data_IF_913861245015
#
_entry.id   IF_913861245015
#
_cell.length_a   1.000
_cell.length_b   1.000
_cell.length_c   1.000
_cell.angle_alpha   90.00
_cell.angle_beta   90.00
_cell.angle_gamma   90.00
#
_symmetry.space_group_name_H-M   'P 1'
#
loop_
_entity.id
_entity.type
_entity.pdbx_description
1 polymer ?
#
# COMPACT_ATOMS: atom_id res chain seq x y z
N UNK A 1 20.34 11.84 4.33
CA UNK A 1 19.04 12.10 4.14
C UNK A 1 18.27 10.81 4.46
N UNK A 2 17.36 11.04 5.06
CA UNK A 2 16.79 9.55 5.22
C UNK A 2 15.88 9.02 4.07
N UNK A 3 15.60 7.93 3.87
CA UNK A 3 14.78 7.17 2.64
C UNK A 3 13.96 8.17 3.14
N UNK A 4 13.55 8.29 1.79
CA UNK A 4 12.14 8.57 0.98
C UNK A 4 11.83 8.43 -0.31
N UNK A 5 10.12 8.41 -1.12
CA UNK A 5 9.95 8.11 -2.33
C UNK A 5 10.28 9.34 -3.35
N UNK A 6 9.87 10.61 -2.62
CA UNK A 6 10.11 11.73 -3.61
C UNK A 6 10.74 12.94 -3.39
N UNK A 7 11.27 13.39 -3.79
CA UNK A 7 11.31 15.13 -2.80
C UNK A 7 10.74 16.19 -3.69
N UNK A 8 10.19 17.00 -2.86
CA UNK A 8 9.07 18.16 -3.26
C UNK A 8 10.49 19.43 -4.23
N UNK A 9 9.93 19.50 -5.18
CA UNK A 9 10.74 20.62 -6.24
C UNK A 9 10.27 21.89 -5.80
N UNK A 10 11.09 22.81 -6.40
CA UNK A 10 10.81 24.18 -6.46
C UNK A 10 9.13 24.69 -7.67
N UNK A 11 9.23 23.72 -8.43
CA UNK A 11 7.93 24.14 -8.97
C UNK A 11 6.44 23.51 -8.78
N UNK A 12 6.83 22.61 -7.04
CA UNK A 12 5.57 22.09 -6.46
C UNK A 12 5.34 20.69 -7.12
N UNK A 13 6.10 20.38 -8.32
CA UNK A 13 6.25 18.72 -8.42
C UNK A 13 6.79 18.37 -7.62
N UNK A 14 7.12 16.41 -7.94
CA UNK A 14 7.50 15.34 -6.93
C UNK A 14 8.49 14.95 -7.98
N UNK A 15 9.59 14.83 -7.25
CA UNK A 15 10.68 14.35 -8.20
C UNK A 15 11.10 12.90 -7.37
N UNK A 16 11.09 11.66 -8.10
CA UNK A 16 11.29 10.49 -7.90
C UNK A 16 12.90 10.35 -7.29
N UNK A 17 12.67 9.62 -5.80
CA UNK A 17 14.18 9.25 -5.32
C UNK A 17 14.47 7.92 -6.08
N UNK A 18 15.77 7.35 -6.04
CA UNK A 18 16.07 5.57 -5.99
C UNK A 18 15.17 5.03 -5.44
N UNK A 19 14.42 5.80 -4.14
CA UNK A 19 13.94 4.34 -3.68
C UNK A 19 11.89 4.38 -4.07
N UNK A 20 11.73 5.29 -5.26
CA UNK A 20 10.77 5.26 -5.70
C UNK A 20 10.65 3.95 -6.84
N UNK A 21 11.61 3.22 -6.83
CA UNK A 21 11.39 2.24 -8.00
C UNK A 21 11.18 0.83 -8.16
N UNK A 22 10.71 0.45 -8.50
CA UNK A 22 9.91 -0.74 -8.80
C UNK A 22 10.36 -1.78 -9.74
N UNK A 23 9.93 -3.06 -9.39
CA UNK A 23 10.78 -4.50 -10.13
C UNK A 23 9.78 -4.81 -11.11
N UNK A 24 8.56 -4.33 -11.68
CA UNK A 24 7.94 -4.24 -12.66
C UNK A 24 9.08 -4.01 -14.22
N UNK A 25 10.53 -2.93 -13.67
CA UNK A 25 11.56 -3.00 -14.52
C UNK A 25 11.81 -1.92 -14.49
N UNK A 26 12.88 -1.03 -15.38
CA UNK A 26 13.14 -0.04 -14.83
C UNK A 26 13.23 1.44 -15.38
N UNK A 27 13.62 2.29 -14.50
CA UNK A 27 12.51 4.10 -14.38
C UNK A 27 10.87 3.81 -14.54
N UNK A 28 10.25 2.67 -13.45
CA UNK A 28 9.04 2.22 -12.89
C UNK A 28 9.06 2.81 -11.65
N UNK A 29 7.92 3.59 -11.55
CA UNK A 29 7.84 3.13 -9.95
C UNK A 29 6.95 2.57 -9.34
N UNK A 30 7.07 2.17 -7.94
CA UNK A 30 6.58 0.95 -7.06
C UNK A 30 5.09 1.79 -7.13
N UNK A 31 4.44 0.45 -6.54
CA UNK A 31 2.35 0.99 -5.77
C UNK A 31 3.08 1.59 -4.90
N UNK A 32 3.60 1.62 -3.58
CA UNK A 32 3.53 2.42 -2.50
C UNK A 32 4.30 3.74 -2.63
N UNK A 33 4.39 4.04 -3.71
CA UNK A 33 5.35 5.31 -4.14
C UNK A 33 3.97 5.85 -4.38
N UNK A 34 3.25 5.62 -5.70
CA UNK A 34 2.09 6.02 -6.14
C UNK A 34 1.21 6.42 -5.11
N UNK A 35 0.90 5.24 -4.65
CA UNK A 35 -0.42 5.36 -3.52
C UNK A 35 -0.34 6.20 -2.21
N UNK A 36 0.97 6.41 -1.68
CA UNK A 36 1.54 7.26 -0.89
C UNK A 36 1.33 8.47 -1.20
N UNK A 37 2.37 8.76 -2.56
CA UNK A 37 1.72 9.98 -2.74
C UNK A 37 0.16 10.88 -2.92
N UNK A 38 -0.48 10.28 -3.48
CA UNK A 38 -1.99 10.19 -3.62
C UNK A 38 -2.30 10.61 -2.17
N UNK A 39 -2.12 9.47 -1.14
CA UNK A 39 -3.15 9.72 0.09
C UNK A 39 -2.46 10.80 0.38
N UNK A 40 -1.09 10.96 0.69
CA UNK A 40 -0.31 12.57 1.42
C UNK A 40 -0.91 13.70 1.10
N UNK A 41 -1.30 13.90 -0.46
CA UNK A 41 -1.88 14.99 -1.37
C UNK A 41 -3.26 15.34 -0.82
N UNK A 42 -4.03 13.93 -0.30
CA UNK A 42 -5.63 14.32 0.36
C UNK A 42 -5.32 14.60 1.41
N UNK A 43 -4.55 13.56 2.39
CA UNK A 43 -4.73 14.23 3.93
C UNK A 43 -3.93 15.63 4.54
N UNK A 44 -3.14 16.00 3.63
CA UNK A 44 -2.40 17.09 3.79
C UNK A 44 -3.47 18.53 3.40
N UNK A 45 -4.15 18.42 2.27
CA UNK A 45 -5.45 19.18 1.96
C UNK A 45 -6.63 19.38 2.61
N UNK A 46 -7.21 18.22 2.92
CA UNK A 46 -8.28 17.71 3.46
C UNK A 46 -8.59 16.99 4.75
N UNK A 47 -7.34 16.57 5.21
CA UNK A 47 -7.04 16.08 7.02
C UNK A 47 -7.80 16.42 7.98
N UNK A 48 -8.52 16.01 9.06
CA UNK A 48 -8.91 16.94 10.02
C UNK A 48 -8.98 15.86 11.05
N UNK A 49 -9.04 16.45 12.60
CA UNK A 49 -8.74 15.57 13.84
C UNK A 49 -9.87 14.86 13.96
N UNK A 50 -10.80 15.84 13.70
CA UNK A 50 -12.59 14.87 14.09
C UNK A 50 -12.80 14.22 12.72
N UNK A 51 -11.85 14.07 11.55
CA UNK A 51 -12.61 13.13 10.22
C UNK A 51 -11.31 12.05 10.37
N UNK A 52 -11.56 10.64 10.09
CA UNK A 52 -11.30 9.50 10.30
C UNK A 52 -10.97 9.33 8.77
N UNK A 53 -9.73 9.17 8.05
CA UNK A 53 -9.69 8.59 6.73
C UNK A 53 -10.00 7.22 7.09
N UNK A 54 -11.05 6.98 6.35
CA UNK A 54 -11.60 5.34 6.33
C UNK A 54 -11.36 4.57 5.32
N UNK A 55 -11.59 5.29 4.20
CA UNK A 55 -11.14 4.82 2.82
C UNK A 55 -10.66 5.09 1.86
N UNK A 56 -9.12 4.51 1.19
CA UNK A 56 -8.53 4.98 -0.05
C UNK A 56 -8.99 4.33 -1.12
N UNK A 57 -9.42 4.20 -2.40
CA UNK A 57 -9.82 3.62 -3.31
C UNK A 57 -8.47 4.14 -4.75
N UNK A 58 -7.23 3.94 -4.92
CA UNK A 58 -6.55 4.51 -6.14
C UNK A 58 -6.72 3.47 -7.44
N UNK A 59 -7.05 3.82 -8.21
CA UNK A 59 -7.07 3.81 -10.23
C UNK A 59 -5.65 3.68 -10.50
N UNK A 60 -4.98 2.50 -10.83
CA UNK A 60 -3.86 2.82 -11.57
C UNK A 60 -3.87 2.35 -13.38
N UNK A 61 -4.21 3.95 -13.96
CA UNK A 61 -4.43 3.87 -15.03
C UNK A 61 -3.16 3.82 -15.88
N UNK A 62 -2.00 3.73 -15.76
CA UNK A 62 -0.62 3.63 -16.56
C UNK A 62 0.34 3.41 -15.76
N UNK A 63 1.65 2.68 -15.78
CA UNK A 63 2.56 2.58 -15.08
C UNK A 63 3.64 3.77 -14.83
N UNK A 64 3.27 4.12 -13.82
CA UNK A 64 4.26 5.24 -13.37
C UNK A 64 5.30 5.47 -13.56
N UNK A 65 6.15 6.46 -14.66
CA UNK A 65 7.56 6.04 -14.44
C UNK A 65 8.45 7.59 -13.76
N UNK A 66 9.53 6.49 -13.36
CA UNK A 66 11.15 7.85 -12.67
C UNK A 66 11.24 8.89 -13.71
N UNK A 67 9.86 10.11 -13.37
CA UNK A 67 9.99 11.10 -13.42
C UNK A 67 9.26 12.35 -13.01
N UNK A 68 9.49 13.58 -12.97
CA UNK A 68 8.83 14.57 -12.16
C UNK A 68 6.89 14.52 -12.09
N UNK A 69 6.87 14.20 -11.36
CA UNK A 69 4.40 14.19 -10.92
C UNK A 69 4.15 15.36 -10.60
N UNK A 70 3.09 15.46 -11.39
CA UNK A 70 2.22 16.86 -10.81
C UNK A 70 1.04 16.04 -10.23
N UNK A 71 0.28 16.60 -8.99
CA UNK A 71 -0.49 16.24 -8.50
C UNK A 71 -1.87 17.12 -7.87
N UNK A 72 -2.99 17.18 -8.83
CA UNK A 72 -4.29 18.07 -8.46
C UNK A 72 -4.86 17.23 -7.78
N UNK A 73 -6.24 18.15 -6.92
CA UNK A 73 -6.96 17.64 -6.19
C UNK A 73 -8.33 18.33 -5.85
N UNK A 74 -9.15 17.80 -5.27
CA UNK A 74 -10.53 18.70 -5.30
C UNK A 74 -11.03 17.97 -4.20
N UNK A 75 -11.96 18.60 -3.26
CA UNK A 75 -12.96 18.52 -2.68
C UNK A 75 -14.29 17.95 -3.53
N UNK A 76 -14.95 16.32 -3.21
CA UNK A 76 -16.36 16.63 -3.80
C UNK A 76 -16.83 16.57 -3.15
N UNK A 77 -17.14 16.16 -1.66
CA UNK A 77 -18.17 16.62 -0.62
C UNK A 77 -17.63 16.79 0.98
N UNK A 78 -18.03 18.19 1.20
CA UNK A 78 -17.46 18.67 2.46
C UNK A 78 -18.70 18.62 3.69
N UNK A 79 -19.36 17.62 3.84
CA UNK A 79 -20.46 17.80 4.60
C UNK A 79 -20.26 16.88 6.11
N UNK A 80 -21.22 17.44 7.21
CA UNK A 80 -21.25 17.11 8.96
C UNK A 80 -20.81 16.02 9.17
N UNK A 81 -21.03 14.71 8.70
CA UNK A 81 -20.64 13.63 8.67
C UNK A 81 -19.50 12.71 7.89
N UNK A 82 -19.68 13.35 6.21
CA UNK A 82 -19.03 13.12 5.23
C UNK A 82 -18.07 13.44 4.46
N UNK A 83 -16.76 13.56 4.13
CA UNK A 83 -15.74 14.14 3.64
C UNK A 83 -15.21 13.44 2.31
N UNK A 84 -15.76 13.66 1.04
CA UNK A 84 -15.07 13.13 0.23
C UNK A 84 -14.04 14.24 -0.84
N UNK A 85 -12.55 13.62 -0.82
CA UNK A 85 -11.88 14.75 -1.82
C UNK A 85 -10.85 13.76 -3.14
N UNK A 86 -11.08 14.03 -4.18
CA UNK A 86 -10.07 13.16 -5.14
C UNK A 86 -8.62 14.11 -5.36
N UNK A 87 -7.75 13.28 -5.99
CA UNK A 87 -6.87 13.59 -6.45
C UNK A 87 -6.28 13.01 -7.88
N UNK A 88 -5.42 13.70 -8.70
CA UNK A 88 -5.27 12.89 -10.03
C UNK A 88 -3.63 13.40 -9.94
N UNK A 89 -2.76 12.50 -10.39
CA UNK A 89 -1.36 11.89 -10.47
C UNK A 89 -1.17 12.24 -12.15
N UNK A 90 -0.26 13.01 -12.91
CA UNK A 90 0.12 13.18 -14.11
C UNK A 90 1.55 13.24 -13.94
N UNK A 91 2.29 12.57 -15.29
CA UNK A 91 3.74 12.64 -15.69
C UNK A 91 3.47 13.03 -16.99
N UNK A 92 4.29 14.57 -17.56
CA UNK A 92 3.99 14.76 -18.67
C UNK A 92 3.11 15.51 -19.50
N UNK A 93 1.98 15.37 -18.69
CA UNK A 93 0.49 15.88 -19.28
C UNK A 93 -0.56 15.00 -19.01
N UNK A 94 0.11 13.66 -18.74
CA UNK A 94 -0.76 12.32 -18.77
C UNK A 94 -0.93 11.71 -17.78
N UNK A 95 -2.50 11.55 -16.93
CA UNK A 95 -2.56 11.00 -16.33
C UNK A 95 -2.57 9.50 -16.31
N UNK A 96 -1.72 9.18 -14.64
CA UNK A 96 -1.21 8.20 -14.53
C UNK A 96 -2.06 6.94 -12.81
N UNK A 97 -2.69 7.87 -12.27
CA UNK A 97 -3.39 7.57 -11.18
C UNK A 97 -4.27 8.48 -10.97
N UNK A 98 -5.67 8.15 -10.04
CA UNK A 98 -6.47 9.01 -9.62
C UNK A 98 -6.75 8.19 -7.91
N UNK A 99 -6.86 9.14 -6.93
CA UNK A 99 -7.10 8.65 -6.01
C UNK A 99 -8.55 9.43 -5.48
N UNK A 100 -8.89 8.66 -4.51
CA UNK A 100 -10.26 8.94 -3.90
C UNK A 100 -10.22 8.58 -2.19
N UNK A 101 -10.68 9.82 -1.26
CA UNK A 101 -10.20 9.25 -0.08
C UNK A 101 -11.54 9.65 0.66
N UNK A 102 -12.30 8.97 1.51
CA UNK A 102 -13.31 9.05 2.20
C UNK A 102 -13.20 9.51 3.67
N UNK A 103 -13.90 9.89 3.98
CA UNK A 103 -13.43 10.78 5.69
C UNK A 103 -14.91 10.67 6.25
N UNK A 104 -14.73 9.73 7.71
CA UNK A 104 -16.23 10.02 8.28
C UNK A 104 -15.80 10.51 9.69
N UNK A 105 -16.57 11.27 10.20
CA UNK A 105 -16.67 12.50 11.18
C UNK A 105 -16.67 10.99 12.88
N UNK A 106 -15.38 10.85 13.50
CA UNK A 106 -15.62 10.50 14.58
C UNK A 106 -16.58 10.37 15.34
N UNK A 107 -17.66 9.24 16.31
CA UNK A 107 -18.88 9.32 16.58
C UNK A 107 -18.53 8.05 18.09
N UNK A 108 -19.29 8.33 18.84
CA UNK A 108 -19.66 7.07 19.86
C UNK A 108 -20.21 5.88 18.82
N UNK A 109 -19.65 4.30 19.31
CA UNK A 109 -20.66 3.62 18.45
C UNK A 109 -21.92 3.05 19.33
N UNK A 110 -22.66 2.81 18.05
CA UNK A 110 -24.05 2.47 18.77
C UNK A 110 -23.94 0.84 19.97
N UNK A 111 -24.85 1.03 20.64
CA UNK A 111 -24.90 -0.25 21.66
C UNK A 111 -24.88 -1.48 21.14
N UNK A 112 -24.42 -2.41 21.66
CA UNK A 112 -24.78 -4.10 21.22
C UNK A 112 -23.30 -4.57 20.74
N UNK A 113 -23.51 -6.16 20.74
CA UNK A 113 -21.98 -6.31 20.19
C UNK A 113 -22.02 -6.90 18.57
N UNK A 114 -21.64 -6.68 18.00
CA UNK A 114 -21.00 -7.39 16.60
C UNK A 114 -20.74 -8.08 16.65
N UNK A 115 -20.70 -9.28 15.43
CA UNK A 115 -19.96 -10.31 15.45
C UNK A 115 -18.59 -9.53 14.26
N UNK A 116 -17.46 -10.53 15.07
CA UNK A 116 -16.06 -10.29 14.55
C UNK A 116 -15.40 -11.71 13.99
N UNK A 117 -14.91 -11.58 13.19
CA UNK A 117 -13.61 -13.31 12.77
C UNK A 117 -12.39 -13.06 13.96
N UNK A 118 -12.69 -14.19 14.73
CA UNK A 118 -11.27 -14.46 15.42
C UNK A 118 -10.24 -14.42 14.76
N UNK A 119 -9.15 -13.32 14.75
CA UNK A 119 -8.05 -13.67 13.68
C UNK A 119 -6.55 -14.18 14.47
N UNK A 120 -6.42 -14.81 14.18
CA UNK A 120 -5.19 -15.26 14.94
C UNK A 120 -3.97 -14.77 13.84
N UNK A 121 -2.92 -14.03 14.39
CA UNK A 121 -2.03 -13.18 13.55
C UNK A 121 -0.86 -13.36 13.68
N UNK A 122 -0.14 -13.62 12.90
CA UNK A 122 1.54 -14.21 13.72
C UNK A 122 1.96 -12.71 13.37
N UNK A 123 3.26 -12.63 14.13
CA UNK A 123 3.64 -11.79 14.13
C UNK A 123 5.92 -11.99 13.52
N UNK A 124 6.37 -11.55 13.22
CA UNK A 124 7.77 -11.63 12.97
C UNK A 124 7.96 -11.75 14.33
N UNK A 125 9.71 -12.42 14.25
CA UNK A 125 10.30 -13.09 15.44
C UNK A 125 11.14 -11.03 15.58
N UNK A 126 11.37 -10.77 16.90
CA UNK A 126 12.18 -9.82 16.51
C UNK A 126 13.02 -9.34 15.54
N UNK A 127 12.51 -8.48 14.75
CA UNK A 127 13.71 -7.48 13.57
C UNK A 127 14.60 -6.86 14.21
N UNK A 128 16.16 -7.24 13.27
CA UNK A 128 17.22 -7.10 13.44
C UNK A 128 17.57 -5.15 12.94
N UNK A 129 18.04 -4.40 13.43
CA UNK A 129 18.61 -2.76 12.89
C UNK A 129 18.80 -2.73 11.63
N UNK A 130 17.88 -2.08 10.91
CA UNK A 130 18.03 -2.01 9.18
C UNK A 130 16.84 -2.77 8.62
N UNK A 131 16.47 -3.60 9.19
CA UNK A 131 15.37 -4.58 8.32
C UNK A 131 14.11 -3.60 8.29
N UNK A 132 13.44 -3.68 7.11
CA UNK A 132 12.16 -3.02 6.40
C UNK A 132 10.86 -3.40 6.31
N UNK A 133 11.21 -4.81 5.85
CA UNK A 133 10.01 -5.65 5.84
C UNK A 133 10.47 -6.95 6.07
N UNK A 134 9.75 -8.27 6.31
CA UNK A 134 9.47 -9.30 6.49
C UNK A 134 8.57 -10.17 5.74
N UNK A 135 8.51 -11.32 5.28
CA UNK A 135 7.83 -11.97 4.43
C UNK A 135 7.67 -13.09 5.28
N UNK A 136 6.62 -13.97 5.14
CA UNK A 136 6.07 -15.29 5.91
C UNK A 136 4.81 -16.04 5.13
N UNK A 137 4.69 -17.09 5.32
CA UNK A 137 3.74 -18.07 4.69
C UNK A 137 3.42 -19.04 5.35
N UNK A 138 2.57 -19.72 5.18
CA UNK A 138 1.64 -21.03 6.18
C UNK A 138 2.70 -21.81 5.75
N UNK A 139 3.52 -22.48 4.80
CA UNK A 139 4.34 -23.05 4.55
C UNK A 139 5.72 -22.96 5.06
N UNK A 140 6.42 -22.04 5.54
CA UNK A 140 7.28 -21.54 5.73
C UNK A 140 7.60 -20.24 7.24
N UNK A 141 8.88 -20.24 7.42
CA UNK A 141 9.19 -19.08 8.46
C UNK A 141 8.94 -17.83 8.23
N UNK A 142 9.35 -16.77 9.11
CA UNK A 142 9.31 -15.19 8.52
C UNK A 142 11.11 -15.36 8.15
N UNK A 143 11.10 -14.73 6.79
CA UNK A 143 11.99 -14.50 6.10
C UNK A 143 12.13 -13.02 5.73
N UNK A 144 13.28 -12.46 4.95
CA UNK A 144 13.93 -11.49 4.62
C UNK A 144 13.33 -10.84 3.66
N UNK A 145 13.25 -12.59 2.39
CA UNK A 145 13.05 -12.78 0.93
C UNK A 145 11.59 -13.29 0.47
N UNK A 146 11.00 -12.49 -0.44
CA UNK A 146 9.62 -12.94 -0.75
C UNK A 146 10.02 -14.13 -1.45
N UNK A 147 11.44 -14.87 -2.08
CA UNK A 147 11.69 -15.59 -2.66
C UNK A 147 11.70 -16.54 -2.34
N UNK A 148 11.75 -16.83 -0.66
CA UNK A 148 11.73 -17.94 0.39
C UNK A 148 10.14 -18.44 -0.05
N UNK A 149 9.03 -17.62 0.15
CA UNK A 149 7.60 -17.91 0.15
C UNK A 149 6.79 -17.88 -1.32
N UNK A 150 7.70 -18.07 -2.42
CA UNK A 150 7.05 -18.12 -3.68
C UNK A 150 7.02 -20.24 -3.70
N UNK A 151 5.66 -20.35 -3.17
CA UNK A 151 4.58 -21.27 -2.68
C UNK A 151 3.44 -20.91 -2.77
N UNK A 152 2.31 -22.44 -2.89
CA UNK A 152 0.73 -21.76 -3.25
C UNK A 152 0.18 -21.66 -1.60
N UNK A 153 0.74 -21.25 -0.71
CA UNK A 153 0.39 -21.07 0.77
C UNK A 153 -0.13 -20.08 0.94
N UNK A 154 -0.96 -19.59 1.97
CA UNK A 154 -1.33 -18.15 2.01
C UNK A 154 -0.06 -17.07 2.94
N UNK A 155 0.31 -16.19 2.14
CA UNK A 155 1.16 -15.08 2.42
C UNK A 155 1.11 -13.84 3.55
N UNK A 156 2.03 -13.76 4.40
CA UNK A 156 2.00 -12.64 5.32
C UNK A 156 3.28 -10.97 4.90
N UNK A 157 2.85 -10.19 4.73
CA UNK A 157 3.85 -9.40 4.77
C UNK A 157 4.08 -8.56 5.89
N UNK A 158 5.08 -7.67 6.58
CA UNK A 158 4.91 -6.96 7.60
C UNK A 158 6.22 -5.83 7.36
N UNK A 159 5.81 -4.58 7.64
CA UNK A 159 7.08 -3.50 6.76
C UNK A 159 6.69 -2.15 7.71
N UNK A 160 8.03 -1.41 7.67
CA UNK A 160 7.87 -0.23 8.13
C UNK A 160 7.91 0.81 6.92
N UNK A 161 7.04 1.52 6.66
CA UNK A 161 7.40 2.21 5.44
C UNK A 161 8.35 3.13 5.34
N UNK A 162 9.21 3.67 4.18
CA UNK A 162 9.55 4.84 4.31
C UNK A 162 8.77 6.05 4.00
N UNK A 163 9.69 7.20 4.09
CA UNK A 163 8.60 8.37 3.81
C UNK A 163 8.09 8.49 2.58
N UNK A 164 6.99 9.33 2.54
CA UNK A 164 6.09 9.74 0.72
C UNK A 164 7.29 10.56 0.12
N UNK A 165 7.48 11.85 0.75
CA UNK A 165 8.54 13.24 0.50
C UNK A 165 9.10 13.27 1.53
N UNK A 166 10.35 13.46 0.84
CA UNK A 166 11.95 13.80 1.84
C UNK A 166 11.94 14.70 2.89
N UNK A 167 12.14 14.74 3.99
CA UNK A 167 12.09 15.60 5.38
C UNK A 167 10.52 15.57 5.80
N UNK A 168 9.77 15.15 5.73
CA UNK A 168 8.11 14.97 5.62
C UNK A 168 7.72 13.97 6.59
N UNK A 169 7.78 13.00 7.81
CA UNK A 169 7.48 11.88 8.56
C UNK A 169 6.28 11.47 8.00
N UNK A 170 5.90 10.29 7.81
CA UNK A 170 4.69 9.92 7.01
C UNK A 170 4.02 9.96 8.70
N UNK A 171 2.55 10.08 8.52
CA UNK A 171 1.26 9.73 9.47
C UNK A 171 1.13 8.45 9.56
N UNK A 172 0.02 8.16 10.79
CA UNK A 172 -0.20 6.45 10.40
C UNK A 172 -1.17 6.05 9.27
N UNK A 173 -1.91 6.87 9.26
CA UNK A 173 -2.80 6.98 7.19
C UNK A 173 -1.47 6.56 6.35
N UNK A 174 -0.77 7.21 6.59
CA UNK A 174 0.38 7.29 4.94
C UNK A 174 0.83 5.63 4.88
N UNK A 175 1.80 5.58 6.66
CA UNK A 175 2.13 3.89 6.97
C UNK A 175 0.99 2.76 6.31
N UNK A 176 -0.21 2.69 6.94
CA UNK A 176 -1.62 2.17 6.74
C UNK A 176 -1.18 2.17 5.12
N UNK A 177 -1.45 2.72 4.45
CA UNK A 177 -2.30 3.09 3.02
C UNK A 177 -0.88 2.36 2.08
N UNK A 178 0.20 2.82 2.57
CA UNK A 178 1.29 2.13 1.52
C UNK A 178 2.08 0.75 1.83
N UNK A 179 1.91 0.57 3.06
CA UNK A 179 1.91 -0.98 3.64
C UNK A 179 0.87 -2.00 2.68
N UNK A 180 -0.47 -1.29 2.74
CA UNK A 180 -1.93 -2.05 2.04
C UNK A 180 -1.40 -2.35 0.78
N UNK A 181 -0.37 -1.98 0.16
CA UNK A 181 -0.33 -2.16 -0.99
C UNK A 181 0.16 -3.20 -1.69
N UNK A 182 1.15 -3.77 -0.11
CA UNK A 182 1.01 -5.44 -0.40
C UNK A 182 0.40 -6.18 -0.52
N UNK A 183 -1.08 -5.42 -0.59
CA UNK A 183 -2.39 -6.68 -0.78
C UNK A 183 -1.75 -7.41 -2.06
N UNK A 184 -1.79 -6.41 -3.46
CA UNK A 184 -1.48 -7.05 -4.53
C UNK A 184 -0.15 -8.19 -3.75
N UNK A 185 1.22 -8.50 -3.45
CA UNK A 185 2.07 -8.78 -3.40
C UNK A 185 1.73 -10.44 -2.99
N UNK A 186 1.33 -9.92 -1.52
CA UNK A 186 0.58 -11.45 -0.25
C UNK A 186 -0.27 -11.90 -1.21
N UNK A 187 -1.67 -11.41 -2.02
CA UNK A 187 -2.56 -12.28 -2.80
C UNK A 187 -2.13 -12.95 -4.25
N UNK A 188 -0.61 -12.03 -4.73
CA UNK A 188 -0.53 -12.52 -5.91
C UNK A 188 1.06 -13.34 -6.40
N UNK A 189 1.60 -13.80 -5.19
CA UNK A 189 3.09 -14.21 -5.16
C UNK A 189 3.08 -15.88 -4.58
N UNK A 190 2.80 -16.37 -6.12
CA UNK A 190 2.91 -18.05 -6.21
C UNK A 190 3.91 -18.60 -6.56
N UNK A 191 3.48 -20.05 -6.79
CA UNK A 191 5.04 -20.51 -6.56
C UNK A 191 5.91 -20.26 -7.88
N UNK A 192 5.83 -19.73 -9.02
CA UNK A 192 6.49 -18.71 -9.75
C UNK A 192 6.73 -17.43 -9.83
N UNK A 193 6.51 -16.68 -8.54
CA UNK A 193 6.79 -15.33 -8.12
C UNK A 193 5.19 -14.89 -8.15
N UNK A 194 5.06 -13.57 -9.26
CA UNK A 194 4.37 -12.48 -9.21
C UNK A 194 3.90 -12.42 -10.40
N UNK A 195 3.09 -12.94 -11.00
CA UNK A 195 2.33 -12.78 -12.61
C UNK A 195 1.51 -11.71 -12.85
N UNK A 196 0.66 -11.29 -11.88
CA UNK A 196 -0.57 -10.55 -12.15
C UNK A 196 -0.04 -8.82 -11.65
N UNK A 197 0.07 -8.26 -12.40
CA UNK A 197 -0.15 -6.77 -12.11
C UNK A 197 -1.39 -5.76 -11.59
N UNK A 198 -1.77 -5.21 -10.78
CA UNK A 198 -2.94 -4.47 -10.11
C UNK A 198 -2.85 -3.50 -10.87
N UNK A 199 -4.39 -3.06 -11.04
CA UNK A 199 -5.22 -2.12 -11.79
C UNK A 199 -5.47 -1.02 -10.95
N UNK A 200 -5.61 -1.51 -9.49
CA UNK A 200 -6.26 -0.68 -8.47
C UNK A 200 -5.50 -0.99 -6.70
N UNK A 201 -5.91 -0.26 -6.21
CA UNK A 201 -6.52 -0.33 -4.71
C UNK A 201 -7.45 0.10 -3.96
N UNK A 202 -7.65 -0.57 -2.93
CA UNK A 202 -8.94 0.05 -2.04
C UNK A 202 -8.59 -0.32 -0.54
N UNK A 203 -8.15 0.50 0.30
CA UNK A 203 -7.86 0.06 1.49
C UNK A 203 -9.36 0.49 2.60
N UNK A 204 -9.75 -0.27 3.20
CA UNK A 204 -11.12 0.21 4.31
C UNK A 204 -10.25 0.46 5.54
N UNK A 205 -10.59 1.42 6.44
CA UNK A 205 -9.88 1.66 8.00
C UNK A 205 -10.55 1.69 9.00
N UNK A 206 -10.45 0.71 9.96
CA UNK A 206 -11.86 1.18 10.81
C UNK A 206 -11.33 2.27 12.25
N UNK A 207 -9.70 1.71 12.23
CA UNK A 207 -9.02 2.70 12.84
C UNK A 207 -7.61 3.02 12.38
N UNK A 208 -7.22 3.19 12.90
CA UNK A 208 -5.26 4.18 12.54
C UNK A 208 -4.71 3.24 12.98
N UNK A 209 -3.57 2.36 12.11
CA UNK A 209 -2.27 1.52 13.53
C UNK A 209 -1.90 2.31 14.66
N UNK A 210 -1.36 1.60 15.26
CA UNK A 210 -0.27 2.04 16.29
C UNK A 210 1.05 1.85 15.91
N UNK A 211 2.26 1.96 16.02
CA UNK A 211 3.32 2.01 16.05
C UNK A 211 3.86 2.16 14.40
N UNK A 212 5.02 1.69 14.34
CA UNK A 212 5.62 2.09 12.91
C UNK A 212 5.06 0.53 11.96
N UNK A 213 5.07 -0.16 12.31
CA UNK A 213 5.58 -1.93 12.03
C UNK A 213 3.83 -2.16 11.38
N UNK A 214 3.88 -2.45 10.14
CA UNK A 214 1.99 -2.73 10.15
C UNK A 214 2.27 -4.09 9.25
N UNK A 215 1.26 -5.28 9.26
CA UNK A 215 1.14 -6.26 8.97
C UNK A 215 0.16 -5.87 7.35
N UNK A 216 0.31 -7.19 6.94
CA UNK A 216 -0.91 -7.46 5.36
C UNK A 216 -0.83 -9.34 5.55
N UNK A 217 -1.82 -9.38 5.77
CA UNK A 217 -1.93 -11.18 5.28
C UNK A 217 -3.34 -11.29 4.28
N UNK A 218 -2.79 -12.42 3.61
CA UNK A 218 -3.51 -12.93 2.23
C UNK A 218 -5.26 -13.06 2.89
N UNK A 219 -6.58 -12.59 2.35
CA UNK A 219 -7.50 -13.32 3.40
C UNK A 219 -8.33 -14.32 2.00
N UNK A 220 -8.26 -13.79 0.67
CA UNK A 220 -8.53 -14.40 -0.44
C UNK A 220 -7.73 -14.05 -1.77
N UNK A 221 -7.70 -15.11 -2.63
CA UNK A 221 -7.32 -15.11 -4.23
C UNK A 221 -8.15 -15.58 -5.15
N UNK A 222 -9.23 -15.04 -6.05
CA UNK A 222 -9.89 -15.47 -6.70
C UNK A 222 -9.43 -14.87 -8.17
N UNK A 223 -9.31 -15.98 -9.13
CA UNK A 223 -9.03 -15.66 -10.93
C UNK A 223 -9.45 -16.41 -11.45
N UNK A 224 -9.47 -15.70 -12.50
CA UNK A 224 -10.06 -16.80 -14.06
C UNK A 224 -9.94 -15.71 -15.50
N UNK A 225 -9.82 -16.28 -15.93
CA UNK A 225 -9.32 -15.89 -17.53
C UNK A 225 -8.09 -14.71 -17.29
N UNK A 226 -7.26 -15.11 -16.63
CA UNK A 226 -6.25 -13.70 -16.65
C UNK A 226 -6.40 -12.85 -15.66
N UNK A 227 -7.80 -12.78 -14.98
CA UNK A 227 -7.99 -11.48 -14.23
C UNK A 227 -7.82 -12.18 -12.36
N UNK A 228 -7.45 -11.40 -11.57
CA UNK A 228 -7.56 -11.65 -10.22
C UNK A 228 -7.76 -10.76 -9.69
N UNK A 229 -8.64 -11.39 -8.31
CA UNK A 229 -9.28 -10.42 -7.22
C UNK A 229 -8.29 -10.83 -5.86
N UNK A 230 -7.39 -10.10 -5.23
CA UNK A 230 -7.46 -10.33 -4.06
C UNK A 230 -7.54 -9.17 -2.33
N UNK A 231 -7.66 -10.10 -1.43
CA UNK A 231 -8.20 -9.45 -0.50
C UNK A 231 -7.25 -10.21 0.69
N UNK A 232 -6.92 -8.80 1.34
CA UNK A 232 -6.00 -8.86 2.79
C UNK A 232 -6.68 -8.22 3.71
N UNK A 233 -6.10 -8.88 4.98
CA UNK A 233 -6.12 -8.20 6.73
C UNK A 233 -4.94 -7.02 6.85
N UNK A 234 -5.35 -5.76 7.38
CA UNK A 234 -4.59 -4.89 7.70
C UNK A 234 -4.44 -4.73 9.32
N UNK A 235 -2.93 -5.19 9.72
CA UNK A 235 -3.19 -5.27 11.27
C UNK A 235 -1.47 -4.61 12.19
N UNK A 236 -1.86 -4.54 13.02
CA UNK A 236 -0.67 -3.96 13.78
C UNK A 236 -0.56 -5.08 15.27
N UNK A 237 0.34 -4.98 15.93
CA UNK A 237 0.82 -5.40 17.19
C UNK A 237 -1.03 -5.28 18.39
N UNK A 238 -1.64 -4.36 17.98
CA UNK A 238 -3.02 -4.33 18.73
C UNK A 238 -4.10 -5.10 18.17
N UNK A 239 -3.68 -6.05 17.05
CA UNK A 239 -4.87 -6.45 16.13
C UNK A 239 -5.14 -5.66 14.69
N UNK A 240 -6.69 -6.77 14.10
CA UNK A 240 -6.71 -5.90 12.94
C UNK A 240 -7.39 -4.48 12.53
N UNK A 241 -7.18 -4.06 11.74
CA UNK A 241 -7.40 -2.77 12.07
C UNK A 241 -8.23 -2.16 10.41
N UNK A 242 -8.01 -3.21 9.28
CA UNK A 242 -8.53 -2.74 8.29
C UNK A 242 -8.26 -3.97 7.76
N UNK A 243 -9.00 -3.49 5.82
CA UNK A 243 -8.95 -4.25 4.61
C UNK A 243 -8.09 -3.95 3.30
N UNK A 244 -7.37 -4.35 2.92
CA UNK A 244 -6.87 -3.98 1.54
C UNK A 244 -8.06 -5.06 0.07
N UNK A 245 -7.87 -4.45 -0.96
CA UNK A 245 -8.74 -5.39 -1.79
C UNK A 245 -8.12 -4.29 -3.11
N UNK A 246 -7.38 -5.62 -3.80
CA UNK A 246 -7.00 -5.20 -5.39
C UNK A 246 -7.66 -5.96 -6.19
N UNK A 247 -7.65 -5.82 -7.53
CA UNK A 247 -7.92 -6.41 -8.85
C UNK A 247 -6.64 -6.02 -9.94
N UNK A 248 -5.90 -7.47 -10.42
CA UNK A 248 -5.16 -7.25 -11.06
C UNK A 248 -5.31 -8.14 -12.41
N UNK A 249 -4.77 -7.83 -13.72
CA UNK A 249 -4.58 -8.84 -14.86
C UNK A 249 -3.21 -10.08 -15.00
N UNK A 250 -3.35 -10.54 -15.66
CA UNK A 250 -2.11 -11.33 -15.72
C UNK A 250 -1.48 -10.88 -16.55
N UNK A 251 0.00 -10.78 -16.22
CA UNK A 251 1.37 -10.56 -17.32
C UNK A 251 2.34 -11.67 -17.24
N UNK A 252 1.98 -12.47 -18.06
CA UNK A 252 2.86 -13.64 -18.12
C UNK A 252 4.32 -13.67 -18.83
N UNK A 253 4.27 -12.02 -20.03
CA UNK A 253 5.47 -12.07 -20.55
C UNK A 253 6.60 -11.36 -19.78
N UNK A 254 6.46 -11.05 -18.47
CA UNK A 254 7.18 -9.98 -17.63
C UNK A 254 6.73 -10.36 -15.97
N UNK A 255 6.90 -11.39 -15.14
CA UNK A 255 6.74 -12.35 -13.98
C UNK A 255 8.13 -11.96 -13.08
N UNK A 256 7.38 -11.07 -12.20
CA UNK A 256 8.76 -10.90 -11.03
C UNK A 256 9.07 -12.13 -10.21
N UNK A 257 10.22 -13.07 -10.89
CA UNK A 257 10.49 -14.21 -9.78
C UNK A 257 11.56 -13.87 -8.70
N UNK A 258 11.25 -13.73 -7.78
CA UNK A 258 12.11 -13.07 -6.33
C UNK A 258 13.09 -13.89 -6.05
N UNK A 259 12.98 -15.77 -6.18
CA UNK A 259 14.33 -16.23 -6.08
C UNK A 259 15.78 -15.82 -7.06
N UNK A 260 15.50 -15.54 -8.09
CA UNK A 260 16.27 -15.55 -8.82
C UNK A 260 16.25 -13.52 -8.88
N UNK A 261 15.38 -13.11 -8.66
CA UNK A 261 15.50 -11.32 -8.91
C UNK A 261 15.16 -10.74 -6.98
N UNK A 262 15.82 -11.00 -6.29
CA UNK A 262 15.71 -10.82 -4.92
C UNK A 262 15.08 -8.96 -5.08
N UNK A 263 14.03 -8.58 -3.77
CA UNK A 263 14.08 -7.62 -3.39
C UNK A 263 15.14 -7.34 -2.69
N UNK A 264 15.58 -6.05 -2.62
CA UNK A 264 16.55 -5.36 -1.67
C UNK A 264 15.73 -5.02 -0.14
N UNK A 265 15.41 -6.13 0.62
CA UNK A 265 14.07 -5.37 1.45
C UNK A 265 15.57 -4.43 3.03
N UNK A 266 16.52 -4.42 2.48
CA UNK A 266 17.34 -2.94 3.07
C UNK A 266 17.02 -2.06 2.39
N UNK A 267 17.69 -0.71 3.13
CA UNK A 267 17.65 0.62 2.53
C UNK A 267 19.26 0.69 2.53
N UNK A 268 20.19 0.42 2.00
CA UNK A 268 21.43 1.00 2.54
C UNK A 268 21.65 2.04 2.83
#
# INVERSE_FOLDING_TARGET
MEPAHFTLTGSGEFEPTKFAGSHWGDGHLSGPAVVGLAARTLELHYGSPDFMPTRLTVDLFRSARSVPTAVTFRAVRDGRRVRIAECELAQKGRLVARATLLQYRRSTAPPGRLWSVPTTIPFPPRLDDGVQAAVDSDAGDWSRSPGDHQNDSRKRFYNSAIDVVAGQANSQFLRAVMVAEATSLVTNLGTHGVGYINGDLTVGLARLPVGEWIGVQADSHCAADGIAVGTATLFDRSGAFGSGMTTAVANPAAQIDFANDPLPLRIP
#
